data_IF_526884116515
#
_entry.id   IF_526884116515
#
_cell.length_a   1.000
_cell.length_b   1.000
_cell.length_c   1.000
_cell.angle_alpha   90.00
_cell.angle_beta   90.00
_cell.angle_gamma   90.00
#
_symmetry.space_group_name_H-M   'P 1'
#
loop_
_entity.id
_entity.type
_entity.pdbx_description
1 polymer ?
#
# COMPACT_ATOMS: atom_id res chain seq x y z
N UNK A 1 -24.51 1.68 8.49
CA UNK A 1 -23.41 2.02 8.71
C UNK A 1 -23.43 3.19 8.35
N UNK A 2 -22.30 3.87 9.33
CA UNK A 2 -22.36 5.38 9.69
C UNK A 2 -21.68 6.02 8.44
N UNK A 3 -21.41 6.81 7.50
CA UNK A 3 -20.87 7.21 6.13
C UNK A 3 -19.88 7.46 6.68
N UNK A 4 -19.28 7.87 8.04
CA UNK A 4 -18.27 8.39 8.63
C UNK A 4 -17.32 7.23 8.16
N UNK A 5 -17.62 6.21 8.83
CA UNK A 5 -16.53 5.05 9.05
C UNK A 5 -16.57 4.87 7.52
N UNK A 6 -16.85 4.72 6.37
CA UNK A 6 -16.69 3.88 5.19
C UNK A 6 -15.68 5.20 4.67
N UNK A 7 -15.90 5.94 4.60
CA UNK A 7 -15.06 7.22 3.83
C UNK A 7 -13.45 7.21 4.91
N UNK A 8 -13.43 6.88 6.01
CA UNK A 8 -12.12 6.87 6.59
C UNK A 8 -11.04 5.77 6.18
N UNK A 9 -11.98 4.91 5.39
CA UNK A 9 -10.65 3.77 5.39
C UNK A 9 -10.39 3.37 3.58
N UNK A 10 -10.66 3.79 3.00
CA UNK A 10 -9.91 3.58 1.41
C UNK A 10 -8.74 4.23 1.31
N UNK A 11 -7.38 3.62 2.18
CA UNK A 11 -5.96 4.01 2.11
C UNK A 11 -5.43 2.91 0.81
N UNK A 12 -4.93 3.76 -0.30
CA UNK A 12 -4.51 3.25 -1.76
C UNK A 12 -2.97 3.22 -1.19
N UNK A 13 -2.32 2.19 -1.70
CA UNK A 13 -1.27 1.17 -1.97
C UNK A 13 -0.06 2.08 -2.91
N UNK A 14 -0.27 3.48 -3.26
CA UNK A 14 -0.25 3.15 -4.49
C UNK A 14 1.35 3.69 -5.11
N UNK A 15 2.69 3.88 -3.65
CA UNK A 15 3.60 4.35 -4.12
C UNK A 15 4.65 3.17 -4.00
N UNK A 16 4.56 1.96 -3.62
CA UNK A 16 5.52 0.74 -3.92
C UNK A 16 5.93 0.27 -5.19
N UNK A 17 4.17 0.82 -6.38
CA UNK A 17 4.33 0.62 -7.25
C UNK A 17 5.37 1.58 -8.19
N UNK A 18 5.49 2.92 -7.85
CA UNK A 18 6.27 3.67 -8.41
C UNK A 18 7.95 3.71 -8.44
N UNK A 19 8.47 2.63 -7.09
CA UNK A 19 9.53 1.88 -7.28
C UNK A 19 9.80 0.83 -7.66
N UNK A 20 8.97 0.07 -7.77
CA UNK A 20 8.91 -1.08 -8.76
C UNK A 20 8.24 -1.19 -9.78
N UNK A 21 7.80 -0.05 -10.30
CA UNK A 21 7.95 0.41 -11.87
C UNK A 21 9.47 0.89 -12.24
N UNK A 22 10.04 1.32 -11.81
CA UNK A 22 11.47 1.52 -11.64
C UNK A 22 12.29 0.37 -12.47
N UNK A 23 12.35 -0.58 -11.49
CA UNK A 23 12.86 -1.67 -11.41
C UNK A 23 12.31 -2.79 -12.64
N UNK A 24 10.92 -2.57 -13.45
CA UNK A 24 10.48 -3.47 -13.79
C UNK A 24 10.52 -2.60 -15.39
N UNK A 25 11.26 -1.06 -15.51
CA UNK A 25 11.66 -0.50 -16.45
C UNK A 25 13.16 -0.68 -16.52
N UNK A 26 14.04 -1.03 -15.91
CA UNK A 26 15.35 -1.07 -15.67
C UNK A 26 16.04 -0.08 -15.40
N UNK A 27 17.32 -0.20 -14.34
CA UNK A 27 17.98 0.96 -14.42
C UNK A 27 18.40 2.07 -14.95
N UNK A 28 18.32 3.13 -14.91
CA UNK A 28 18.42 4.71 -15.70
C UNK A 28 19.12 5.29 -15.55
N UNK A 29 19.57 6.63 -16.11
CA UNK A 29 20.62 7.79 -15.48
C UNK A 29 19.34 9.47 -15.33
N UNK A 30 18.73 8.90 -15.37
CA UNK A 30 17.42 9.78 -14.85
C UNK A 30 16.47 9.70 -13.91
N UNK A 31 16.21 8.72 -13.35
CA UNK A 31 16.04 8.73 -11.87
C UNK A 31 17.00 7.51 -10.97
N UNK A 32 16.78 8.49 -9.84
CA UNK A 32 18.47 7.74 -9.32
C UNK A 32 17.28 6.96 -7.69
N UNK A 33 17.45 5.91 -8.20
CA UNK A 33 16.79 4.80 -6.51
C UNK A 33 17.83 4.38 -5.70
N UNK A 34 17.69 4.36 -4.29
CA UNK A 34 18.57 3.71 -3.11
C UNK A 34 17.62 2.89 -2.43
N UNK A 35 17.88 2.04 -2.06
CA UNK A 35 17.98 0.89 -1.21
C UNK A 35 18.64 0.92 0.47
N UNK A 36 17.65 1.76 1.01
CA UNK A 36 18.15 1.60 2.53
C UNK A 36 17.72 0.75 3.22
N UNK A 37 18.65 0.09 4.49
CA UNK A 37 18.32 -1.15 5.25
C UNK A 37 18.10 0.07 6.66
N UNK A 38 17.23 -0.27 7.27
CA UNK A 38 17.04 0.17 8.48
C UNK A 38 17.67 -0.41 9.88
N UNK A 39 18.29 -1.94 9.76
CA UNK A 39 18.96 -2.22 11.02
C UNK A 39 20.56 -2.59 10.37
N UNK A 40 20.90 -1.86 8.90
CA UNK A 40 22.15 -2.45 8.30
C UNK A 40 22.63 -3.97 7.96
N UNK A 41 21.41 -4.37 8.30
CA UNK A 41 21.40 -6.53 8.05
C UNK A 41 21.88 -6.59 6.55
N UNK A 42 21.01 -5.61 6.03
CA UNK A 42 20.75 -5.81 4.41
C UNK A 42 21.44 -5.21 3.80
N UNK A 43 21.94 -5.20 2.77
CA UNK A 43 23.31 -4.82 1.48
C UNK A 43 22.05 -4.23 0.43
N UNK A 44 22.44 -2.35 -0.08
CA UNK A 44 22.04 -2.49 -1.09
C UNK A 44 21.70 -3.12 -2.05
N UNK A 45 22.44 -4.34 -2.92
CA UNK A 45 22.20 -4.77 -3.64
C UNK A 45 21.42 -5.83 -3.10
N UNK A 46 21.07 -6.39 -2.04
CA UNK A 46 20.37 -7.34 -2.15
C UNK A 46 18.85 -6.90 -1.89
N UNK A 47 18.65 -5.98 -1.37
CA UNK A 47 17.23 -5.24 -1.59
C UNK A 47 16.91 -4.64 -2.84
N UNK A 48 18.31 -4.48 -3.70
CA UNK A 48 17.72 -4.00 -5.30
C UNK A 48 17.42 -5.36 -5.69
N UNK A 49 17.95 -6.95 -5.48
CA UNK A 49 17.82 -7.94 -6.26
C UNK A 49 16.28 -8.42 -5.35
N UNK A 50 15.50 -8.14 -4.16
CA UNK A 50 14.55 -8.44 -4.14
C UNK A 50 13.20 -7.74 -4.70
N UNK A 51 13.69 -6.25 -4.19
CA UNK A 51 12.79 -5.71 -4.96
C UNK A 51 12.83 -5.97 -6.41
N UNK A 52 13.05 -6.00 -6.97
CA UNK A 52 12.84 -6.79 -8.74
C UNK A 52 12.21 -7.78 -9.07
N UNK A 53 12.75 -8.99 -7.94
CA UNK A 53 12.14 -10.20 -7.83
C UNK A 53 10.55 -10.03 -7.80
N UNK A 54 10.26 -9.51 -6.50
CA UNK A 54 8.57 -9.17 -6.33
C UNK A 54 7.92 -8.17 -7.42
N UNK A 55 8.72 -7.43 -7.78
CA UNK A 55 8.06 -6.44 -9.21
C UNK A 55 7.75 -7.31 -10.27
N UNK A 56 8.61 -8.54 -11.17
CA UNK A 56 8.64 -9.25 -11.51
C UNK A 56 7.75 -10.47 -11.47
N UNK A 57 7.39 -10.77 -10.28
CA UNK A 57 6.25 -11.54 -9.69
C UNK A 57 4.74 -11.07 -9.68
N UNK A 58 4.98 -9.45 -9.62
CA UNK A 58 3.41 -8.97 -9.32
C UNK A 58 2.75 -8.81 -11.30
N UNK A 59 4.16 -8.49 -12.08
CA UNK A 59 3.67 -8.45 -13.38
C UNK A 59 3.46 -10.20 -13.75
N UNK A 60 3.26 -11.11 -13.22
CA UNK A 60 3.46 -12.30 -13.41
C UNK A 60 1.91 -12.39 -13.29
N UNK A 61 1.63 -11.94 -12.23
CA UNK A 61 0.16 -12.23 -11.10
C UNK A 61 -0.70 -11.24 -11.85
N UNK A 62 -0.39 -10.03 -12.21
CA UNK A 62 -1.74 -9.41 -13.38
C UNK A 62 -1.60 -10.37 -14.58
N UNK A 63 -0.77 -10.91 -14.99
CA UNK A 63 -0.71 -11.50 -16.40
C UNK A 63 -1.70 -12.60 -16.44
N UNK A 64 -2.27 -13.23 -15.04
CA UNK A 64 -3.51 -14.22 -14.64
C UNK A 64 -4.69 -13.64 -14.30
N UNK A 65 -4.45 -12.41 -13.47
CA UNK A 65 -6.35 -11.96 -13.42
C UNK A 65 -6.37 -11.21 -14.47
N UNK A 66 -5.68 -10.15 -15.36
CA UNK A 66 -5.98 -9.64 -16.49
C UNK A 66 -5.28 -9.37 -17.33
N UNK A 67 -5.53 -9.84 -18.35
CA UNK A 67 -4.39 -10.43 -19.20
C UNK A 67 -4.42 -8.89 -20.36
N UNK A 68 -5.25 -8.00 -20.73
CA UNK A 68 -4.97 -6.73 -20.91
C UNK A 68 -4.37 -5.81 -20.72
N UNK A 69 -4.61 -5.66 -19.07
CA UNK A 69 -3.45 -4.70 -18.64
C UNK A 69 -2.14 -5.39 -18.73
N UNK A 70 -2.02 -6.77 -18.09
CA UNK A 70 -0.96 -7.43 -18.54
C UNK A 70 -0.49 -6.77 -19.63
N UNK A 71 -0.93 -6.93 -21.31
CA UNK A 71 -0.08 -6.67 -22.12
C UNK A 71 0.38 -5.29 -22.24
N UNK A 72 -0.51 -4.43 -21.66
CA UNK A 72 0.25 -2.61 -21.86
C UNK A 72 1.27 -2.51 -20.72
N UNK A 73 1.17 -3.22 -19.70
CA UNK A 73 2.54 -3.56 -18.81
C UNK A 73 3.84 -3.97 -19.58
N UNK A 74 3.64 -4.87 -20.09
CA UNK A 74 4.71 -5.86 -20.92
C UNK A 74 5.41 -4.99 -22.18
N UNK A 75 3.90 -4.21 -22.37
CA UNK A 75 4.93 -3.15 -23.89
C UNK A 75 5.43 -1.75 -23.32
N UNK A 76 4.75 -1.16 -22.29
CA UNK A 76 5.50 -0.56 -21.24
C UNK A 76 6.97 -0.56 -21.08
N UNK A 77 7.07 -1.58 -20.04
CA UNK A 77 8.47 -2.54 -19.97
C UNK A 77 9.19 -2.46 -21.32
N UNK A 78 8.95 -3.41 -21.98
CA UNK A 78 9.63 -3.20 -23.59
C UNK A 78 10.66 -1.75 -23.92
N UNK A 79 9.78 -1.03 -23.40
CA UNK A 79 9.94 0.64 -24.41
C UNK A 79 10.54 1.87 -23.37
N UNK A 80 10.24 0.82 -21.73
CA UNK A 80 11.02 2.30 -20.95
C UNK A 80 12.04 2.86 -22.05
N UNK A 81 13.31 2.46 -22.28
CA UNK A 81 14.80 2.93 -22.78
C UNK A 81 13.98 3.76 -23.51
N UNK A 82 13.27 3.87 -24.16
CA UNK A 82 12.51 5.07 -25.51
C UNK A 82 11.97 6.11 -24.70
N UNK A 83 11.40 6.02 -23.13
CA UNK A 83 10.47 6.81 -22.65
C UNK A 83 11.24 8.18 -22.82
N UNK A 84 10.17 9.27 -22.88
CA UNK A 84 10.74 10.40 -21.79
C UNK A 84 10.94 10.53 -20.38
N UNK A 85 11.08 11.88 -19.83
CA UNK A 85 11.02 11.41 -18.15
C UNK A 85 9.40 11.36 -18.14
N UNK A 86 8.86 12.31 -18.42
CA UNK A 86 6.95 12.67 -18.38
C UNK A 86 6.25 11.32 -18.57
N UNK A 87 6.99 10.27 -19.44
CA UNK A 87 6.28 9.07 -19.98
C UNK A 87 6.55 8.11 -18.98
N UNK A 88 7.51 8.01 -18.00
CA UNK A 88 8.28 7.11 -17.20
C UNK A 88 7.27 7.54 -16.01
N UNK A 89 7.14 9.04 -15.67
CA UNK A 89 6.33 9.58 -14.26
C UNK A 89 4.24 8.79 -14.45
N UNK A 90 4.21 8.98 -15.88
CA UNK A 90 3.11 8.95 -16.06
C UNK A 90 3.24 7.14 -15.93
N UNK A 91 3.61 6.46 -16.45
CA UNK A 91 3.72 4.81 -16.56
C UNK A 91 3.30 4.65 -14.79
N UNK A 92 4.80 5.15 -14.45
CA UNK A 92 4.40 4.87 -12.70
C UNK A 92 3.52 4.90 -12.15
N UNK A 93 2.71 6.24 -12.44
CA UNK A 93 1.01 6.55 -12.02
C UNK A 93 0.35 5.80 -12.40
N UNK A 94 0.36 5.29 -13.76
CA UNK A 94 -0.60 3.60 -14.32
C UNK A 94 -0.91 2.66 -13.64
N UNK A 95 0.96 2.01 -13.58
CA UNK A 95 0.86 1.06 -12.45
C UNK A 95 0.60 1.27 -10.67
N UNK A 96 0.40 2.33 -10.21
CA UNK A 96 0.04 2.80 -9.16
C UNK A 96 -1.65 2.75 -9.12
N UNK A 97 -1.87 3.27 -10.32
CA UNK A 97 -3.53 2.87 -10.20
C UNK A 97 -4.03 2.22 -10.22
N UNK A 98 -3.48 1.29 -11.48
CA UNK A 98 -3.96 -0.50 -12.06
C UNK A 98 -3.98 -1.20 -10.79
N UNK A 99 -2.73 -1.16 -9.97
CA UNK A 99 -2.45 -1.64 -8.30
C UNK A 99 -4.03 -1.36 -7.40
N UNK A 100 -4.36 -0.64 -7.52
CA UNK A 100 -4.70 0.35 -6.78
C UNK A 100 -6.17 -0.19 -7.15
N UNK A 101 -6.78 -0.69 -8.29
CA UNK A 101 -8.03 -1.02 -9.04
C UNK A 101 -7.76 -2.50 -8.57
N UNK A 102 -6.97 -3.80 -8.78
CA UNK A 102 -6.87 -4.45 -8.88
C UNK A 102 -6.39 -5.16 -7.02
N UNK A 103 -6.48 -4.48 -6.43
CA UNK A 103 -6.58 -4.27 -4.88
C UNK A 103 -8.11 -4.63 -4.42
N UNK A 104 -8.66 -3.75 -4.92
CA UNK A 104 -9.78 -3.33 -4.89
C UNK A 104 -10.63 -4.52 -4.98
N UNK A 105 -10.69 -4.67 -6.43
CA UNK A 105 -11.51 -6.13 -6.97
C UNK A 105 -11.07 -7.61 -6.03
N UNK A 106 -9.71 -7.60 -5.67
CA UNK A 106 -9.54 -8.74 -5.40
C UNK A 106 -9.44 -9.17 -3.75
N UNK A 107 -9.59 -8.09 -3.35
CA UNK A 107 -9.42 -8.51 -1.65
C UNK A 107 -10.79 -9.43 -0.90
N UNK A 108 -11.77 -9.21 -1.83
CA UNK A 108 -12.90 -10.27 -1.75
C UNK A 108 -12.90 -11.47 -1.65
N UNK A 109 -11.71 -12.08 -2.45
CA UNK A 109 -10.86 -13.36 -2.51
C UNK A 109 -9.60 -13.23 -1.94
N UNK A 110 -9.47 -12.52 -1.45
CA UNK A 110 -7.91 -12.61 -0.72
C UNK A 110 -7.93 -13.59 0.66
N UNK A 111 -6.92 -14.36 1.20
CA UNK A 111 -6.92 -15.09 2.11
C UNK A 111 -6.80 -14.01 3.67
N UNK A 112 -7.65 -15.19 4.72
CA UNK A 112 -7.24 -14.05 5.88
C UNK A 112 -5.35 -14.21 6.34
N UNK A 113 -4.75 -14.67 5.81
CA UNK A 113 -3.24 -14.02 6.07
C UNK A 113 -2.90 -13.45 5.80
N UNK A 114 -2.91 -13.45 3.96
CA UNK A 114 -2.55 -11.83 3.25
C UNK A 114 -3.55 -10.58 3.71
N UNK A 115 -4.35 -10.89 3.95
CA UNK A 115 -5.14 -9.55 4.24
C UNK A 115 -4.59 -9.20 6.18
N UNK A 116 -3.87 -10.14 7.25
CA UNK A 116 -3.27 -9.79 8.22
C UNK A 116 -2.08 -9.24 8.03
N UNK A 117 -1.50 -9.52 7.58
CA UNK A 117 -0.11 -9.71 6.79
C UNK A 117 -0.38 -8.14 5.78
N UNK A 118 -1.56 -7.91 5.58
CA UNK A 118 -1.22 -6.12 5.00
C UNK A 118 -1.48 -5.18 5.79
N UNK A 119 -2.13 -5.61 6.50
CA UNK A 119 -2.31 -4.54 8.22
C UNK A 119 -0.68 -4.16 8.46
N UNK A 120 -0.32 -5.22 8.96
CA UNK A 120 1.86 -5.33 9.33
C UNK A 120 2.21 -4.55 8.15
N UNK A 121 2.52 -4.90 6.96
CA UNK A 121 2.79 -4.09 6.04
C UNK A 121 2.69 -2.44 6.02
N UNK A 122 1.44 -2.27 5.96
CA UNK A 122 0.78 -0.69 5.96
C UNK A 122 1.51 0.32 7.31
N UNK A 123 1.75 -0.58 8.42
CA UNK A 123 2.10 0.13 9.26
C UNK A 123 3.44 0.28 8.96
N UNK A 124 4.22 -0.76 8.79
CA UNK A 124 6.36 -0.47 8.87
C UNK A 124 5.69 0.41 7.67
N UNK A 125 4.93 0.60 6.62
CA UNK A 125 5.39 1.81 5.09
C UNK A 125 5.28 2.85 6.77
N UNK A 126 4.54 3.35 6.91
CA UNK A 126 4.22 4.50 7.67
C UNK A 126 4.79 4.87 8.52
N UNK A 127 5.72 4.17 9.59
CA UNK A 127 6.50 3.78 10.43
C UNK A 127 7.97 4.45 9.33
N UNK A 128 8.22 3.25 8.39
CA UNK A 128 9.45 3.81 7.46
C UNK A 128 9.54 5.06 6.66
N UNK A 129 8.25 5.93 6.30
CA UNK A 129 8.05 7.38 5.74
C UNK A 129 8.24 8.19 6.93
N UNK A 130 7.66 7.88 8.02
CA UNK A 130 8.03 8.59 9.08
C UNK A 130 9.65 9.01 9.65
N UNK A 131 10.18 8.32 9.38
CA UNK A 131 11.74 8.14 9.38
C UNK A 131 12.42 8.39 8.35
N UNK A 132 12.07 8.49 6.57
CA UNK A 132 12.60 8.77 5.86
C UNK A 132 12.06 10.32 5.84
N UNK A 133 10.94 10.93 5.79
CA UNK A 133 10.58 12.64 6.32
C UNK A 133 9.50 12.82 7.51
N UNK A 134 10.16 12.91 8.69
CA UNK A 134 9.60 13.27 10.00
C UNK A 134 8.70 14.32 9.54
N UNK A 135 8.38 15.07 8.33
CA UNK A 135 7.31 16.00 8.37
C UNK A 135 6.00 15.46 7.95
N UNK A 136 6.14 14.13 7.92
CA UNK A 136 5.02 13.12 7.04
C UNK A 136 4.38 13.50 5.78
N UNK A 137 4.86 14.43 5.19
CA UNK A 137 4.49 15.01 3.93
C UNK A 137 4.60 13.63 2.73
N UNK A 138 5.94 12.92 2.76
CA UNK A 138 6.18 11.89 1.97
C UNK A 138 4.80 10.79 2.15
N UNK A 139 4.74 10.41 3.71
CA UNK A 139 4.05 9.92 4.19
C UNK A 139 2.59 10.05 3.43
N UNK A 140 2.03 11.12 3.90
CA UNK A 140 0.99 11.76 3.55
C UNK A 140 0.13 11.52 1.97
N UNK A 141 1.18 12.24 1.20
CA UNK A 141 1.34 11.97 -0.30
C UNK A 141 1.30 10.34 -1.11
N UNK A 142 2.13 9.62 -0.08
CA UNK A 142 2.14 8.82 -0.52
C UNK A 142 0.74 7.20 -0.40
N UNK A 143 0.19 7.61 1.01
CA UNK A 143 -1.14 7.35 1.12
C UNK A 143 -2.27 7.89 0.32
N UNK A 144 -2.38 9.24 0.04
CA UNK A 144 -3.10 10.09 -0.53
C UNK A 144 -3.09 10.50 -2.05
N UNK A 145 -2.21 9.79 -2.78
CA UNK A 145 -1.80 10.39 -3.76
C UNK A 145 -2.56 11.34 -4.69
N UNK A 146 -3.65 11.08 -5.06
CA UNK A 146 -4.83 11.31 -6.10
C UNK A 146 -4.77 13.15 -5.28
N UNK A 147 -4.55 13.79 -4.17
CA UNK A 147 -4.77 14.86 -3.36
C UNK A 147 -3.33 15.91 -3.87
N UNK A 148 -2.15 15.58 -4.29
CA UNK A 148 -0.80 15.79 -4.62
C UNK A 148 -0.65 17.31 -3.95
N UNK A 149 -0.73 16.84 -2.59
CA UNK A 149 -0.61 18.11 -2.00
C UNK A 149 0.84 18.61 -1.43
N UNK A 150 1.63 18.20 -1.25
CA UNK A 150 3.20 18.56 -0.77
C UNK A 150 4.12 18.33 -2.31
N UNK A 151 4.62 18.88 -2.53
CA UNK A 151 6.17 18.85 -3.66
C UNK A 151 6.59 17.41 -3.32
N UNK A 152 6.81 16.75 -4.47
CA UNK A 152 7.62 15.35 -4.16
C UNK A 152 8.69 15.70 -4.95
N UNK A 153 10.18 15.07 -4.80
CA UNK A 153 11.28 14.82 -6.00
C UNK A 153 10.60 13.26 -6.25
N UNK A 154 10.04 13.54 -7.74
CA UNK A 154 9.95 12.07 -8.39
C UNK A 154 11.29 11.94 -9.19
N UNK A 155 11.95 12.31 -8.86
CA UNK A 155 13.54 12.10 -9.85
C UNK A 155 14.31 11.25 -8.79
N UNK A 156 14.08 11.26 -7.25
CA UNK A 156 14.80 10.46 -6.27
C UNK A 156 14.09 9.58 -5.56
N UNK A 157 14.04 8.14 -5.81
CA UNK A 157 13.40 6.98 -4.99
C UNK A 157 13.61 6.29 -3.98
N UNK A 158 13.28 6.64 -2.48
CA UNK A 158 14.28 5.62 -1.76
C UNK A 158 13.45 4.62 -1.15
N UNK A 159 13.64 3.78 -1.15
CA UNK A 159 12.69 2.81 -0.81
C UNK A 159 13.64 1.46 0.17
N UNK A 160 12.60 0.96 0.99
CA UNK A 160 13.02 0.03 1.70
C UNK A 160 13.18 -1.02 2.72
N UNK A 161 12.92 -2.22 3.37
CA UNK A 161 12.34 -3.34 3.78
C UNK A 161 10.76 -3.31 3.86
N UNK A 162 10.30 -2.08 4.45
CA UNK A 162 8.90 -1.79 4.35
C UNK A 162 7.82 -1.66 3.47
N UNK A 163 8.88 -0.81 2.20
CA UNK A 163 8.27 -0.83 0.72
C UNK A 163 8.03 -2.47 -0.08
N UNK A 164 9.50 -3.05 0.22
CA UNK A 164 9.30 -4.85 -0.04
C UNK A 164 8.14 -5.46 0.35
N UNK A 165 8.00 -5.47 1.85
CA UNK A 165 7.03 -6.22 2.20
C UNK A 165 5.82 -5.51 1.68
N UNK A 166 5.64 -4.35 1.74
CA UNK A 166 4.01 -3.78 1.21
C UNK A 166 3.80 -4.83 -0.45
N UNK A 167 5.17 -4.85 -1.17
CA UNK A 167 4.85 -5.46 -2.79
C UNK A 167 4.71 -6.95 -2.49
N UNK A 168 5.65 -7.90 -1.33
CA UNK A 168 5.10 -8.70 -1.02
C UNK A 168 3.92 -9.06 -0.63
N UNK A 169 2.99 -8.70 0.23
CA UNK A 169 1.68 -8.87 0.99
C UNK A 169 1.02 -8.71 -0.49
N UNK A 170 0.96 -7.04 -1.35
CA UNK A 170 0.10 -7.36 -2.68
C UNK A 170 0.10 -8.67 -3.48
N UNK A 171 1.28 -8.74 -3.89
CA UNK A 171 1.40 -10.13 -4.65
C UNK A 171 0.67 -11.44 -3.67
N UNK A 172 1.12 -11.61 -2.36
CA UNK A 172 0.07 -13.11 -1.72
C UNK A 172 -1.32 -12.39 -1.58
N UNK A 173 -1.93 -11.41 -1.90
CA UNK A 173 -3.39 -10.77 -1.57
C UNK A 173 -3.71 -11.52 -3.21
N UNK A 174 -2.76 -10.57 -4.15
CA UNK A 174 -3.56 -11.09 -5.61
C UNK A 174 -2.91 -12.11 -6.11
N UNK A 175 -1.99 -13.29 -5.39
CA UNK A 175 -1.79 -14.92 -5.88
C UNK A 175 -2.67 -15.43 -4.82
N UNK A 176 -2.90 -15.45 -3.60
CA UNK A 176 -4.27 -15.80 -3.03
C UNK A 176 -5.88 -15.98 -3.13
N UNK A 177 -6.08 -14.90 -3.82
CA UNK A 177 -7.71 -14.27 -4.68
C UNK A 177 -7.68 -15.46 -6.34
N UNK A 178 -6.78 -15.98 -6.61
CA UNK A 178 -6.79 -17.06 -7.43
C UNK A 178 -7.13 -18.63 -7.09
N UNK A 179 -6.88 -18.58 -5.80
CA UNK A 179 -7.08 -19.84 -5.03
C UNK A 179 -8.73 -19.90 -5.27
N UNK A 180 -9.77 -21.27 -5.50
CA UNK A 180 -10.58 -21.14 -4.60
C UNK A 180 -10.91 -21.85 -3.60
N UNK A 181 -10.88 -20.37 -2.63
CA UNK A 181 -10.85 -20.74 -1.37
C UNK A 181 -12.55 -20.31 -0.72
N UNK A 182 -13.12 -21.33 0.01
CA UNK A 182 -14.33 -20.94 1.00
C UNK A 182 -13.39 -19.13 1.94
N UNK A 183 -14.06 -18.40 1.51
CA UNK A 183 -13.30 -17.43 2.87
C UNK A 183 -14.66 -18.08 4.12
N UNK A 184 -13.78 -18.06 5.07
CA UNK A 184 -14.52 -18.80 6.43
C UNK A 184 -15.73 -17.49 6.99
N UNK A 185 -16.87 -18.12 6.76
CA UNK A 185 -18.22 -17.49 7.39
C UNK A 185 -18.03 -17.34 8.45
N UNK A 186 -16.96 -15.87 9.06
CA UNK A 186 -17.24 -15.12 10.28
C UNK A 186 -18.21 -14.32 9.72
N UNK A 187 -19.26 -14.46 10.77
CA UNK A 187 -20.16 -13.47 11.51
C UNK A 187 -20.12 -11.91 11.27
N UNK A 188 -20.64 -11.15 10.02
CA UNK A 188 -19.99 -9.55 9.89
C UNK A 188 -20.31 -8.80 11.43
N UNK A 189 -20.84 -9.29 12.76
CA UNK A 189 -20.96 -8.59 13.94
C UNK A 189 -19.46 -9.01 14.58
N UNK A 190 -18.97 -10.11 14.32
CA UNK A 190 -17.48 -10.03 14.61
C UNK A 190 -16.60 -9.51 13.91
N UNK A 191 -16.66 -8.99 12.98
CA UNK A 191 -15.92 -7.87 12.40
C UNK A 191 -16.10 -7.08 12.04
N UNK A 192 -18.04 -6.23 12.89
CA UNK A 192 -17.94 -5.21 13.19
C UNK A 192 -17.65 -4.71 14.25
N UNK A 193 -17.51 -5.90 15.59
CA UNK A 193 -16.86 -5.52 16.63
C UNK A 193 -15.06 -5.23 16.72
N UNK A 194 -14.56 -5.85 15.93
CA UNK A 194 -12.92 -5.57 15.46
C UNK A 194 -12.86 -4.05 14.91
N UNK A 195 -13.87 -4.15 14.08
CA UNK A 195 -13.86 -2.48 13.48
C UNK A 195 -14.32 -1.05 14.83
N UNK A 196 -15.03 -1.38 15.80
CA UNK A 196 -15.43 -0.95 16.76
C UNK A 196 -14.48 -1.00 18.44
N UNK A 197 -13.39 -1.80 17.77
CA UNK A 197 -12.66 -1.35 19.16
C UNK A 197 -11.27 -1.18 18.57
N UNK A 198 -11.12 -1.32 17.58
CA UNK A 198 -9.96 -0.46 16.69
C UNK A 198 -10.52 1.10 16.58
N UNK A 199 -11.48 1.73 16.61
CA UNK A 199 -12.22 2.87 16.45
C UNK A 199 -12.02 3.55 17.43
N UNK A 200 -12.47 2.61 18.52
CA UNK A 200 -12.28 3.13 20.29
C UNK A 200 -11.16 3.63 20.93
N UNK A 201 -9.78 2.52 20.62
CA UNK A 201 -8.93 2.48 20.77
C UNK A 201 -7.95 3.52 20.43
N UNK A 202 -8.39 4.19 18.98
CA UNK A 202 -8.09 5.46 17.97
C UNK A 202 -8.39 6.70 18.53
N UNK A 203 -9.40 6.60 19.04
CA UNK A 203 -10.48 7.59 19.62
C UNK A 203 -9.47 8.15 20.82
N UNK A 204 -9.42 7.26 22.11
CA UNK A 204 -9.06 7.28 22.85
C UNK A 204 -7.89 7.61 22.78
N UNK A 205 -6.60 7.50 21.92
CA UNK A 205 -5.40 7.78 21.56
C UNK A 205 -5.28 9.39 21.19
N UNK A 206 -5.86 9.67 19.87
CA UNK A 206 -5.93 11.05 19.09
C UNK A 206 -6.68 11.73 20.23
N UNK A 207 -8.01 11.36 20.06
CA UNK A 207 -9.08 11.87 20.23
C UNK A 207 -9.69 12.80 18.91
N UNK A 208 -10.29 14.16 19.13
CA UNK A 208 -11.09 14.57 17.59
C UNK A 208 -10.10 14.29 16.49
N UNK A 209 -8.85 14.26 16.70
CA UNK A 209 -7.16 13.87 15.80
C UNK A 209 -8.30 13.05 14.90
N UNK A 210 -8.55 11.70 14.86
CA UNK A 210 -9.11 10.61 14.28
C UNK A 210 -9.94 11.62 12.79
N UNK A 211 -10.47 12.43 12.91
CA UNK A 211 -11.09 12.91 12.05
C UNK A 211 -10.55 13.38 10.93
N UNK A 212 -9.19 13.56 10.99
CA UNK A 212 -8.35 14.14 9.70
C UNK A 212 -8.45 13.05 8.82
N UNK A 213 -8.94 11.89 9.14
CA UNK A 213 -8.94 10.89 7.85
C UNK A 213 -10.07 11.03 7.54
N UNK A 214 -11.34 11.71 7.69
CA UNK A 214 -12.46 12.03 7.43
C UNK A 214 -12.79 13.41 6.36
N UNK A 215 -11.41 14.00 6.56
CA UNK A 215 -11.09 15.03 5.73
C UNK A 215 -9.64 15.17 5.17
N UNK A 216 -9.63 14.61 4.48
CA UNK A 216 -7.79 14.78 3.84
C UNK A 216 -7.33 16.00 3.71
N UNK A 217 -8.15 17.21 3.61
CA UNK A 217 -7.65 18.54 3.10
C UNK A 217 -7.17 18.77 4.81
N UNK A 218 -8.01 18.90 5.73
CA UNK A 218 -7.61 19.13 6.74
C UNK A 218 -6.11 18.36 7.53
N UNK A 219 -6.07 17.04 6.78
CA UNK A 219 -5.16 15.71 6.95
C UNK A 219 -3.95 16.61 6.79
N UNK A 220 -3.87 16.92 5.23
CA UNK A 220 -2.46 17.56 4.64
C UNK A 220 -2.10 19.26 5.69
N UNK A 221 -3.08 19.50 6.42
CA UNK A 221 -2.36 20.50 7.60
C UNK A 221 -1.40 20.42 8.57
N UNK A 222 -1.53 18.56 8.93
CA UNK A 222 -1.18 17.68 10.05
C UNK A 222 -0.83 16.61 9.54
N UNK A 223 -0.08 16.34 8.14
CA UNK A 223 0.46 14.76 7.91
C UNK A 223 1.31 14.05 8.46
N UNK A 224 2.23 14.35 9.15
CA UNK A 224 2.87 13.96 10.60
C UNK A 224 1.80 12.85 11.22
N UNK A 225 0.91 13.07 11.90
CA UNK A 225 -0.49 13.46 12.94
C UNK A 225 -1.17 12.43 12.07
N UNK A 226 -1.77 12.92 11.25
CA UNK A 226 -2.56 11.71 9.89
C UNK A 226 -1.51 10.79 9.67
N UNK A 227 -0.33 10.50 9.21
CA UNK A 227 0.39 9.29 9.06
C UNK A 227 0.68 8.19 10.39
N UNK A 228 0.21 9.26 11.91
CA UNK A 228 0.60 8.49 12.74
C UNK A 228 -0.62 7.62 12.93
N UNK A 229 -1.71 8.32 12.37
CA UNK A 229 -3.32 7.79 12.74
C UNK A 229 -3.21 6.47 11.57
N UNK A 230 -3.11 6.21 10.44
CA UNK A 230 -3.04 5.26 9.35
C UNK A 230 -1.96 3.96 10.21
N UNK A 231 -1.09 4.48 10.44
CA UNK A 231 -0.11 3.47 11.11
C UNK A 231 -0.64 2.84 12.30
N UNK A 232 -1.21 3.34 13.19
CA UNK A 232 -1.87 3.04 14.47
C UNK A 232 -3.02 2.39 14.03
N UNK A 233 -3.61 2.73 13.15
CA UNK A 233 -5.09 1.91 12.57
C UNK A 233 -4.74 0.75 12.33
N UNK A 234 -3.89 0.56 10.92
CA UNK A 234 -3.65 -0.62 11.04
C UNK A 234 -2.44 -1.67 12.03
N UNK A 235 -1.81 -1.38 12.85
CA UNK A 235 -1.31 -1.80 13.85
C UNK A 235 -2.00 -2.40 14.92
N UNK A 236 -3.43 -1.73 15.44
CA UNK A 236 -4.64 -2.28 16.45
C UNK A 236 -4.91 -3.36 15.51
N UNK A 237 -5.30 -3.77 13.98
CA UNK A 237 -5.49 -5.13 13.23
C UNK A 237 -4.62 -6.08 13.60
N UNK A 238 -3.35 -6.25 13.66
CA UNK A 238 -2.30 -6.95 14.31
C UNK A 238 -2.13 -7.47 15.45
N UNK A 239 -3.09 -6.30 16.28
CA UNK A 239 -2.76 -6.66 17.64
C UNK A 239 -3.90 -7.42 18.13
N UNK A 240 -5.11 -7.82 17.52
CA UNK A 240 -6.07 -8.30 17.50
C UNK A 240 -6.70 -9.70 17.50
N UNK A 241 -6.61 -10.47 18.42
CA UNK A 241 -6.34 -12.17 18.81
C UNK A 241 -7.15 -12.50 17.75
N UNK A 242 -8.35 -12.28 17.09
CA UNK A 242 -9.18 -12.72 16.45
C UNK A 242 -9.04 -12.96 15.04
N UNK A 243 -7.87 -13.57 14.38
CA UNK A 243 -7.36 -13.14 12.94
C UNK A 243 -8.34 -13.83 11.93
N UNK A 244 -9.20 -14.02 12.39
CA UNK A 244 -10.07 -14.65 11.13
C UNK A 244 -11.32 -13.10 11.19
N UNK A 245 -11.83 -12.85 12.03
CA UNK A 245 -12.46 -11.47 12.76
C UNK A 245 -11.92 -10.42 12.10
N UNK A 246 -10.62 -10.30 12.08
CA UNK A 246 -9.63 -9.38 11.78
C UNK A 246 -9.59 -9.28 10.35
N UNK A 247 -9.45 -10.22 9.18
CA UNK A 247 -9.18 -10.53 8.15
C UNK A 247 -10.71 -10.06 7.18
N UNK A 248 -12.07 -10.19 8.06
CA UNK A 248 -13.16 -10.07 7.69
C UNK A 248 -13.37 -8.86 7.78
N UNK A 249 -12.73 -8.05 8.56
CA UNK A 249 -13.27 -6.56 9.39
C UNK A 249 -12.29 -5.80 7.90
N UNK A 250 -11.02 -6.82 7.88
CA UNK A 250 -10.56 -5.66 6.59
C UNK A 250 -10.90 -5.88 5.10
N UNK A 251 -11.27 -7.34 5.05
CA UNK A 251 -12.21 -7.33 3.52
C UNK A 251 -13.51 -5.93 3.45
N UNK A 252 -14.57 -5.69 4.18
CA UNK A 252 -15.06 -4.58 4.97
C UNK A 252 -15.13 -3.41 4.19
N UNK A 253 -13.33 -3.14 4.95
CA UNK A 253 -13.32 -1.53 4.38
C UNK A 253 -12.25 -1.51 3.26
N UNK A 254 -12.24 -2.68 2.59
CA UNK A 254 -11.48 -2.01 1.25
C UNK A 254 -11.91 -2.81 0.22
N UNK A 255 -13.05 -3.21 0.62
CA UNK A 255 -14.03 -4.03 -0.33
C UNK A 255 -14.96 -2.66 -0.68
N UNK A 256 -15.34 -1.95 -0.07
CA UNK A 256 -15.96 -0.58 0.10
C UNK A 256 -15.65 0.68 -1.20
#
# INVERSE_FOLDING_TARGET
MNKKLSLLLVLIVAVVFAGAGYYMGKRDNVFSVTAVSKDGAATQKSLEAEMMSESMQFVEVVGKISPEKYKGLKSNIRNYDTMTREQKVAWMNDIAGMTAVLLIDRIPYASDDALNAFAGAVKEQAEGYLVKDPSGQQCFNNFFPALNKFPQNKAQFTYNEADIRMLKTVNLILTSSLEDRNTGNVPAQEAYKVLGDVYQKLSEKYGDKVMLLSDLNKGAEDPVTTCLIVGDFYDLFTKEPNKAATAEALRLILSQ
#
